data_IF_303272065626
#
_entry.id   IF_303272065626
#
_cell.length_a   1.000
_cell.length_b   1.000
_cell.length_c   1.000
_cell.angle_alpha   90.00
_cell.angle_beta   90.00
_cell.angle_gamma   90.00
#
_symmetry.space_group_name_H-M   'P 1'
#
loop_
_entity.id
_entity.type
_entity.pdbx_description
1 polymer ?
#
# COMPACT_ATOMS: atom_id res chain seq x y z
N UNK A 1 -52.01 25.47 9.30
CA UNK A 1 -50.66 25.41 9.89
C UNK A 1 -50.84 23.54 9.74
N UNK A 2 -49.98 22.86 8.62
CA UNK A 2 -50.31 21.44 8.55
C UNK A 2 -48.24 21.20 7.99
N UNK A 3 -48.10 20.37 9.12
CA UNK A 3 -46.30 20.17 9.45
C UNK A 3 -46.90 18.99 7.99
N UNK A 4 -46.08 19.39 6.98
CA UNK A 4 -45.32 18.20 6.49
C UNK A 4 -44.19 17.29 7.18
N UNK A 5 -44.46 16.48 8.08
CA UNK A 5 -43.47 15.70 8.31
C UNK A 5 -42.25 15.50 7.25
N UNK A 6 -41.13 15.50 7.38
CA UNK A 6 -40.08 15.01 6.66
C UNK A 6 -39.68 13.79 7.03
N UNK A 7 -40.39 12.95 6.44
CA UNK A 7 -39.71 11.38 6.11
C UNK A 7 -38.16 11.21 6.15
N UNK A 8 -37.76 10.81 7.26
CA UNK A 8 -36.07 10.46 7.15
C UNK A 8 -35.99 9.25 6.50
N UNK A 9 -35.99 8.79 5.53
CA UNK A 9 -35.67 7.56 5.07
C UNK A 9 -34.24 7.37 5.31
N UNK A 10 -34.11 6.04 5.84
CA UNK A 10 -33.13 5.33 6.62
C UNK A 10 -32.42 5.24 4.83
N UNK A 11 -30.95 5.50 5.16
CA UNK A 11 -29.74 5.29 3.81
C UNK A 11 -30.51 3.85 3.45
N UNK A 12 -29.98 3.43 2.45
CA UNK A 12 -30.60 2.13 1.82
C UNK A 12 -29.02 1.41 2.27
N UNK A 13 -29.34 0.11 1.95
CA UNK A 13 -27.57 -0.59 2.92
C UNK A 13 -27.40 -0.60 1.20
N UNK A 14 -27.84 -0.90 0.15
CA UNK A 14 -26.90 -0.23 -1.31
C UNK A 14 -26.52 0.72 -1.18
N UNK A 15 -26.28 1.39 -0.27
CA UNK A 15 -25.17 2.87 0.18
C UNK A 15 -24.32 2.79 1.13
N UNK A 16 -24.20 1.56 1.89
CA UNK A 16 -22.97 1.10 2.89
C UNK A 16 -22.00 0.82 1.84
N UNK A 17 -21.02 1.10 1.63
CA UNK A 17 -19.47 0.09 0.74
C UNK A 17 -20.30 -0.17 -0.17
N UNK A 18 -19.28 -0.78 -0.69
CA UNK A 18 -19.81 -1.68 -2.09
C UNK A 18 -19.95 -3.02 -1.26
N UNK A 19 -21.21 -3.10 -1.16
CA UNK A 19 -21.67 -4.30 -0.11
C UNK A 19 -21.28 -6.02 -0.63
N UNK A 20 -19.87 -5.79 -1.23
CA UNK A 20 -19.10 -6.86 -1.86
C UNK A 20 -17.69 -6.99 -1.67
N UNK A 21 -17.64 -6.09 -0.91
CA UNK A 21 -15.84 -5.97 -0.39
C UNK A 21 -15.18 -7.46 0.31
N UNK A 22 -15.67 -8.53 -0.68
CA UNK A 22 -15.07 -10.07 0.35
C UNK A 22 -13.60 -10.10 -0.19
N UNK A 23 -12.51 -10.19 0.50
CA UNK A 23 -10.79 -10.84 0.07
C UNK A 23 -10.41 -9.29 -0.45
N UNK A 24 -10.47 -8.32 -0.68
CA UNK A 24 -10.20 -7.18 -1.37
C UNK A 24 -9.49 -6.63 -0.29
N UNK A 25 -7.61 -6.52 -0.41
CA UNK A 25 -7.47 -5.65 0.06
C UNK A 25 -7.56 -3.78 0.27
N UNK A 26 -7.31 -2.86 0.88
CA UNK A 26 -7.95 -1.53 1.14
C UNK A 26 -6.50 -0.99 1.52
N UNK A 27 -5.83 0.34 0.91
CA UNK A 27 -5.03 0.79 1.07
C UNK A 27 -5.63 2.79 1.25
N UNK A 28 -5.71 3.75 2.59
CA UNK A 28 -5.70 4.25 2.89
C UNK A 28 -5.22 6.13 3.15
N UNK A 29 -5.24 6.94 2.81
CA UNK A 29 -4.49 8.13 2.61
C UNK A 29 -5.59 9.23 3.11
N UNK A 30 -4.73 10.34 3.99
CA UNK A 30 -5.65 11.54 4.75
C UNK A 30 -5.03 13.01 4.67
N UNK A 31 -5.50 13.71 4.47
CA UNK A 31 -4.78 14.99 4.88
C UNK A 31 -5.10 15.41 6.12
N UNK A 32 -4.41 16.84 6.24
CA UNK A 32 -4.71 17.52 7.59
C UNK A 32 -6.12 17.85 7.72
N UNK A 33 -6.69 18.45 6.33
CA UNK A 33 -8.62 18.37 6.63
C UNK A 33 -9.25 17.64 7.29
N UNK A 34 -8.72 16.38 7.01
CA UNK A 34 -9.41 15.28 7.41
C UNK A 34 -10.32 14.52 5.70
N UNK A 35 -10.01 14.98 4.38
CA UNK A 35 -10.51 14.48 3.50
C UNK A 35 -9.34 13.51 3.60
N UNK A 36 -10.19 12.04 3.08
CA UNK A 36 -9.46 11.12 2.55
C UNK A 36 -9.82 10.17 1.17
N UNK A 37 -8.73 9.44 0.80
CA UNK A 37 -9.07 8.83 -0.06
C UNK A 37 -8.57 7.13 0.15
N UNK A 38 -9.46 6.11 -0.16
CA UNK A 38 -9.75 4.70 0.13
C UNK A 38 -9.62 4.36 -0.79
N UNK A 39 -8.58 3.22 -1.58
CA UNK A 39 -8.13 2.44 -2.72
C UNK A 39 -8.48 1.12 -2.32
N UNK A 40 -9.38 -0.12 -3.06
CA UNK A 40 -9.27 -1.22 -2.88
C UNK A 40 -9.79 -1.65 -4.36
N UNK A 41 -9.93 -3.25 -4.28
CA UNK A 41 -10.05 -3.65 -5.70
C UNK A 41 -11.74 -3.77 -5.52
N UNK A 42 -12.36 -3.57 -6.41
CA UNK A 42 -13.74 -4.30 -6.75
C UNK A 42 -14.35 -5.63 -6.92
N UNK A 43 -15.28 -5.94 -7.50
CA UNK A 43 -15.93 -7.67 -8.24
C UNK A 43 -15.68 -7.52 -9.22
N UNK A 44 -15.46 -6.11 -10.42
CA UNK A 44 -15.15 -6.31 -11.35
C UNK A 44 -13.46 -6.62 -11.75
N UNK A 45 -13.00 -6.58 -10.54
CA UNK A 45 -11.26 -6.92 -10.54
C UNK A 45 -10.52 -5.49 -10.67
N UNK A 46 -11.22 -4.51 -10.64
CA UNK A 46 -11.08 -3.04 -11.13
C UNK A 46 -10.71 -2.36 -9.82
N UNK A 47 -9.36 -1.56 -9.82
CA UNK A 47 -8.95 -0.11 -8.84
C UNK A 47 -9.87 0.43 -8.78
N UNK A 48 -11.01 0.84 -7.47
CA UNK A 48 -11.43 2.19 -7.33
C UNK A 48 -10.57 3.00 -6.41
N UNK A 49 -10.75 4.03 -6.60
CA UNK A 49 -11.23 5.55 -5.38
C UNK A 49 -12.25 5.73 -4.94
N UNK A 50 -12.29 5.88 -3.51
CA UNK A 50 -13.63 6.35 -2.41
C UNK A 50 -13.26 7.62 -2.30
N UNK A 51 -13.50 8.77 -2.48
CA UNK A 51 -13.36 10.14 -1.98
C UNK A 51 -14.59 10.75 -0.91
N UNK A 52 -13.95 10.90 -0.19
CA UNK A 52 -14.88 11.78 1.49
C UNK A 52 -14.14 13.03 1.36
N UNK A 53 -14.64 13.99 1.05
CA UNK A 53 -13.80 15.62 1.53
C UNK A 53 -14.32 16.40 2.58
N UNK A 54 -15.28 15.78 3.41
CA UNK A 54 -16.58 16.26 4.59
C UNK A 54 -15.90 15.16 5.63
N UNK A 55 -15.56 15.45 6.86
CA UNK A 55 -15.46 14.80 7.88
C UNK A 55 -17.06 14.16 8.43
N UNK A 56 -17.73 14.98 8.09
CA UNK A 56 -19.50 14.52 9.03
C UNK A 56 -20.49 13.77 8.06
N UNK A 57 -19.89 14.32 6.72
CA UNK A 57 -20.81 13.41 5.50
C UNK A 57 -20.53 11.79 5.53
N UNK A 58 -21.72 11.25 5.19
CA UNK A 58 -21.43 9.79 4.51
C UNK A 58 -21.70 9.50 3.32
N UNK A 59 -21.33 10.70 2.25
CA UNK A 59 -21.72 10.46 1.35
C UNK A 59 -20.09 10.66 0.59
N UNK A 60 -19.97 9.36 -0.20
CA UNK A 60 -18.94 9.55 -0.47
C UNK A 60 -19.16 9.41 -2.43
N UNK A 61 -17.71 9.56 -3.42
CA UNK A 61 -17.75 9.53 -4.26
C UNK A 61 -16.69 8.07 -4.74
N UNK A 62 -17.30 7.33 -6.10
CA UNK A 62 -16.52 6.24 -6.88
C UNK A 62 -16.06 7.03 -8.03
N UNK A 63 -14.70 6.58 -7.92
CA UNK A 63 -13.91 6.84 -9.58
C UNK A 63 -12.92 5.45 -9.55
N UNK A 64 -13.42 4.80 -10.73
CA UNK A 64 -11.76 3.52 -11.61
C UNK A 64 -11.31 4.15 -12.21
N UNK A 65 -9.95 3.67 -11.22
CA UNK A 65 -9.06 4.11 -11.58
C UNK A 65 -8.13 3.03 -13.04
N UNK A 66 -8.42 1.82 -12.94
CA UNK A 66 -7.96 1.23 -13.97
C UNK A 66 -9.40 1.26 -15.18
N UNK A 67 -7.78 1.89 -16.51
CA UNK A 67 -8.54 2.17 -17.72
C UNK A 67 -8.10 1.23 -18.41
N UNK A 68 -8.66 1.10 -20.18
CA UNK A 68 -7.70 0.30 -21.18
C UNK A 68 -6.13 0.83 -21.38
N UNK A 69 -5.69 1.48 -20.95
CA UNK A 69 -4.72 2.10 -20.77
C UNK A 69 -3.11 2.06 -20.12
N UNK A 70 -3.95 1.32 -18.54
CA UNK A 70 -3.32 0.75 -17.42
C UNK A 70 -3.51 -0.71 -17.43
N UNK A 71 -1.98 -0.87 -17.24
CA UNK A 71 -1.93 -2.56 -16.37
C UNK A 71 -2.86 -3.35 -15.95
N UNK A 72 -3.72 -4.21 -15.77
CA UNK A 72 -4.76 -4.57 -15.39
C UNK A 72 -4.05 -5.61 -13.74
N UNK A 73 -4.59 -5.27 -12.51
CA UNK A 73 -4.27 -5.72 -11.20
C UNK A 73 -4.93 -7.21 -11.29
N UNK A 74 -3.78 -8.12 -10.94
CA UNK A 74 -4.05 -9.05 -10.43
C UNK A 74 -5.39 -9.29 -9.63
N UNK A 75 -6.58 -10.32 -10.04
CA UNK A 75 -7.52 -10.42 -8.53
C UNK A 75 -6.89 -11.10 -7.49
N UNK A 76 -7.48 -10.12 -6.72
CA UNK A 76 -7.07 -10.01 -5.15
C UNK A 76 -5.69 -9.25 -5.16
N UNK A 77 -5.24 -8.42 -5.69
CA UNK A 77 -4.44 -7.45 -5.45
C UNK A 77 -3.87 -7.12 -4.19
N UNK A 78 -2.70 -7.20 -3.68
CA UNK A 78 -2.64 -5.88 -2.39
C UNK A 78 -2.54 -4.80 -3.02
N UNK A 79 -2.79 -3.77 -2.33
CA UNK A 79 -2.94 -2.25 -2.21
C UNK A 79 -1.78 -1.31 -1.38
N UNK A 80 -1.42 -0.61 -1.54
CA UNK A 80 -0.49 0.63 -0.59
C UNK A 80 -0.65 1.82 -1.31
N UNK A 81 -0.97 3.00 -0.37
CA UNK A 81 -0.84 3.88 -0.89
C UNK A 81 -0.07 5.20 -0.21
N UNK A 82 0.57 6.42 -0.61
CA UNK A 82 0.96 7.36 0.19
C UNK A 82 0.44 8.35 -0.56
N UNK A 83 0.31 9.81 -0.03
CA UNK A 83 -0.56 11.08 -0.91
C UNK A 83 0.84 12.11 -0.02
N UNK A 84 0.94 13.29 -0.66
CA UNK A 84 1.73 14.45 0.25
C UNK A 84 0.81 15.68 -0.74
N UNK A 85 1.20 16.70 -0.09
CA UNK A 85 0.73 18.24 -0.75
C UNK A 85 -0.53 18.19 -0.42
N UNK A 86 -1.18 18.15 0.53
CA UNK A 86 -2.58 18.01 0.90
C UNK A 86 -3.52 17.20 -0.05
N UNK A 87 -3.26 16.11 -0.40
CA UNK A 87 -3.74 15.25 -1.49
C UNK A 87 -3.81 15.62 -2.69
N UNK A 88 -2.72 16.23 -3.50
CA UNK A 88 -2.60 17.58 -4.31
C UNK A 88 -1.38 16.18 -5.47
N UNK A 89 -0.95 15.20 -4.65
CA UNK A 89 -0.26 14.03 -5.20
C UNK A 89 -0.25 13.10 -4.40
N UNK A 90 -0.34 11.84 -5.21
CA UNK A 90 -0.61 10.66 -4.86
C UNK A 90 -0.25 9.73 -5.34
N UNK A 91 -0.43 8.07 -4.70
CA UNK A 91 0.40 7.13 -5.51
C UNK A 91 -0.36 5.66 -4.78
N UNK A 92 -0.50 4.76 -5.78
CA UNK A 92 -1.15 4.14 -5.65
C UNK A 92 -0.61 2.77 -6.41
N UNK A 93 -0.01 1.40 -5.50
CA UNK A 93 0.57 0.69 -5.51
C UNK A 93 -0.21 -0.64 -5.77
N UNK A 94 0.25 -1.86 -6.42
CA UNK A 94 -0.83 -2.94 -6.75
C UNK A 94 -0.14 -3.63 -7.40
N UNK A 95 -0.30 -5.03 -7.63
CA UNK A 95 0.62 -6.26 -8.51
C UNK A 95 -0.46 -6.43 -9.76
N UNK A 96 0.05 -6.26 -10.76
CA UNK A 96 -0.43 -6.65 -12.04
C UNK A 96 -0.70 -8.16 -12.16
N UNK A 97 -1.57 -8.78 -13.13
CA UNK A 97 -2.21 -10.08 -14.26
C UNK A 97 0.10 -10.86 -14.30
N UNK A 98 0.68 -9.92 -14.56
CA UNK A 98 1.88 -10.32 -14.82
C UNK A 98 2.95 -10.21 -13.60
N UNK A 99 2.79 -10.49 -12.55
CA UNK A 99 3.37 -9.98 -11.05
C UNK A 99 4.04 -8.98 -11.39
N UNK A 100 4.20 -7.55 -11.92
CA UNK A 100 4.39 -6.44 -11.91
C UNK A 100 4.02 -5.38 -10.72
N UNK A 101 5.03 -5.50 -10.07
CA UNK A 101 4.56 -4.05 -8.94
C UNK A 101 4.38 -2.36 -9.87
N UNK A 102 3.16 -2.08 -9.79
CA UNK A 102 2.89 -1.19 -10.63
C UNK A 102 2.32 0.00 -9.86
N UNK A 103 2.61 1.51 -10.50
CA UNK A 103 2.31 2.78 -9.74
C UNK A 103 0.77 3.26 -10.28
N UNK A 104 -0.07 3.62 -9.80
CA UNK A 104 -0.85 4.75 -10.34
C UNK A 104 -0.45 5.87 -9.59
N UNK A 105 -0.06 7.05 -10.69
CA UNK A 105 0.53 8.19 -10.49
C UNK A 105 -0.89 9.66 -10.60
N UNK A 106 -1.23 9.70 -9.14
CA UNK A 106 -2.08 10.63 -9.43
C UNK A 106 -1.11 12.40 -9.25
N UNK A 107 -1.28 13.29 -9.94
CA UNK A 107 -1.16 14.73 -9.85
C UNK A 107 -2.54 15.67 -9.90
N UNK A 108 -2.66 16.79 -9.29
CA UNK A 108 -3.53 17.49 -8.93
C UNK A 108 -3.62 18.17 -10.66
N UNK A 109 -2.46 18.46 -11.78
CA UNK A 109 -2.31 19.07 -12.73
C UNK A 109 -2.71 17.57 -14.03
N UNK A 110 -2.02 16.78 -13.80
CA UNK A 110 -1.87 15.90 -14.63
C UNK A 110 -3.03 14.64 -14.56
N UNK A 111 -3.91 14.73 -13.64
CA UNK A 111 -4.54 13.57 -13.09
C UNK A 111 -4.18 12.34 -12.80
N UNK A 112 -4.82 11.65 -12.77
CA UNK A 112 -4.23 9.74 -12.95
C UNK A 112 -3.76 9.45 -13.91
N UNK A 113 -2.61 8.78 -13.84
CA UNK A 113 -1.77 8.03 -14.69
C UNK A 113 -1.16 7.16 -14.78
N UNK A 114 -0.48 6.42 -15.52
CA UNK A 114 0.49 5.23 -15.10
C UNK A 114 1.17 5.56 -14.78
N UNK A 115 2.10 5.00 -13.71
CA UNK A 115 3.13 5.48 -13.12
C UNK A 115 4.53 4.58 -13.06
N UNK A 116 5.65 4.45 -12.52
CA UNK A 116 6.51 3.51 -12.71
C UNK A 116 5.94 2.02 -12.49
N UNK A 117 6.83 0.85 -13.10
CA UNK A 117 7.08 -0.33 -12.34
C UNK A 117 8.33 -0.34 -12.15
N UNK A 118 7.84 -1.06 -10.80
CA UNK A 118 9.33 -1.11 -9.62
C UNK A 118 10.04 -2.16 -9.61
N UNK A 119 9.16 -3.41 -10.17
CA UNK A 119 9.95 -4.82 -10.12
C UNK A 119 9.41 -6.23 -10.62
N UNK A 120 9.27 -7.12 -10.34
CA UNK A 120 8.37 -8.88 -10.23
C UNK A 120 8.25 -8.96 -8.89
N UNK A 121 7.05 -8.58 -8.50
CA UNK A 121 6.49 -9.81 -7.21
C UNK A 121 6.49 -10.97 -7.15
N UNK A 122 6.86 -11.90 -6.40
CA UNK A 122 6.95 -13.55 -6.28
C UNK A 122 5.53 -13.38 -6.32
N UNK A 123 5.12 -14.59 -7.04
CA UNK A 123 3.72 -14.60 -7.70
C UNK A 123 3.11 -15.25 -6.60
N UNK A 124 1.60 -14.37 -6.12
CA UNK A 124 0.66 -14.94 -5.52
C UNK A 124 0.85 -14.05 -3.82
N UNK A 125 1.92 -13.10 -3.44
CA UNK A 125 2.42 -12.08 -2.87
C UNK A 125 1.67 -11.58 -2.33
N UNK A 126 1.18 -11.47 -1.18
CA UNK A 126 0.21 -10.38 -0.24
C UNK A 126 1.13 -9.37 -0.16
N UNK A 127 2.42 -9.50 0.14
CA UNK A 127 3.38 -8.63 0.63
C UNK A 127 3.47 -7.07 0.11
N UNK A 128 2.72 -5.95 0.15
CA UNK A 128 2.68 -5.07 -0.37
C UNK A 128 2.77 -3.91 0.38
N UNK A 129 3.77 -2.48 0.40
CA UNK A 129 3.85 -1.41 1.20
C UNK A 129 4.01 -0.20 0.76
N UNK A 130 3.76 0.75 0.92
CA UNK A 130 4.11 2.24 0.61
C UNK A 130 3.96 3.18 1.66
N UNK A 131 5.62 3.88 1.97
CA UNK A 131 5.58 4.90 3.07
C UNK A 131 6.45 6.07 2.31
N UNK A 132 5.89 7.41 3.01
CA UNK A 132 7.00 8.35 2.22
C UNK A 132 7.72 9.03 3.47
N UNK A 133 8.67 9.81 2.93
CA UNK A 133 9.21 11.13 3.95
C UNK A 133 9.41 12.10 3.27
N UNK A 134 8.69 13.39 3.20
CA UNK A 134 8.45 14.99 2.40
C UNK A 134 9.42 15.39 3.68
N UNK A 135 10.50 15.56 3.79
CA UNK A 135 11.56 16.45 4.57
C UNK A 135 12.17 17.83 2.98
N UNK A 136 13.05 17.52 2.43
CA UNK A 136 13.73 18.09 1.89
C UNK A 136 13.31 17.71 0.43
N UNK A 137 13.48 16.46 0.06
CA UNK A 137 13.16 15.72 -1.55
C UNK A 137 12.08 14.33 -0.75
N UNK A 138 10.88 14.25 -1.96
CA UNK A 138 9.88 13.14 -1.58
C UNK A 138 11.29 11.75 -1.99
N UNK A 139 11.48 11.30 -0.81
CA UNK A 139 11.42 10.24 -0.49
C UNK A 139 10.32 8.83 -0.52
N UNK A 140 10.16 8.33 -1.69
CA UNK A 140 9.42 7.29 -1.75
C UNK A 140 10.02 5.84 -1.37
N UNK A 141 9.40 4.72 -0.73
CA UNK A 141 9.64 3.42 -0.39
C UNK A 141 8.42 2.31 -0.43
N UNK A 142 8.15 1.66 -1.58
CA UNK A 142 7.47 0.68 -1.42
C UNK A 142 8.63 -0.59 -1.17
N UNK A 143 7.95 -1.30 -0.42
CA UNK A 143 8.05 -2.57 0.11
C UNK A 143 7.77 -3.87 -0.67
N UNK A 144 8.27 -4.82 -1.30
CA UNK A 144 7.13 -6.27 -1.88
C UNK A 144 7.85 -7.61 -1.51
N UNK A 145 7.42 -8.44 -1.35
CA UNK A 145 8.14 -10.00 -1.99
C UNK A 145 8.32 -9.62 -3.48
N UNK A 146 9.85 -9.63 -3.76
CA UNK A 146 10.18 -9.95 -5.30
C UNK A 146 10.54 -11.45 -5.29
N UNK A 147 10.62 -12.20 -7.15
CA UNK A 147 10.94 -13.19 -7.15
C UNK A 147 12.40 -13.57 -7.19
N UNK A 148 12.96 -12.51 -7.05
CA UNK A 148 14.61 -12.60 -7.26
C UNK A 148 15.17 -12.65 -5.97
N UNK A 149 13.96 -12.53 -4.59
CA UNK A 149 14.29 -12.52 -3.57
C UNK A 149 13.23 -13.02 -2.27
N UNK A 150 13.02 -14.10 -2.91
CA UNK A 150 11.59 -14.41 -2.43
C UNK A 150 11.34 -14.76 -0.62
N UNK A 151 12.81 -14.96 -0.07
CA UNK A 151 12.93 -15.21 1.85
C UNK A 151 12.80 -13.72 2.15
N UNK A 152 12.73 -12.69 1.69
CA UNK A 152 12.92 -11.33 2.32
C UNK A 152 12.30 -10.26 1.36
N UNK A 153 12.31 -9.30 2.22
CA UNK A 153 11.20 -7.68 0.97
C UNK A 153 12.31 -7.34 0.59
N UNK A 154 12.01 -7.04 -0.82
CA UNK A 154 12.74 -6.23 -1.67
C UNK A 154 12.32 -4.68 -1.29
N UNK A 155 12.89 -3.75 -1.01
CA UNK A 155 12.14 -2.03 -1.36
C UNK A 155 12.69 -1.39 -2.53
N UNK A 156 11.90 -0.93 -3.18
CA UNK A 156 12.09 0.05 -4.38
C UNK A 156 11.86 1.46 -3.13
N UNK A 157 13.13 2.53 -4.07
CA UNK A 157 13.16 3.74 -3.27
C UNK A 157 13.39 4.44 -4.26
N UNK A 158 12.73 5.56 -4.04
CA UNK A 158 12.33 6.96 -5.21
C UNK A 158 12.98 7.96 -4.31
N UNK A 159 13.68 8.80 -5.17
CA UNK A 159 14.26 10.28 -4.76
C UNK A 159 14.36 11.34 -5.69
N UNK A 160 14.62 11.89 -5.83
CA UNK A 160 14.74 13.03 -7.46
C UNK A 160 15.69 13.02 -8.12
N UNK A 161 16.83 12.55 -7.27
CA UNK A 161 18.56 12.79 -8.39
C UNK A 161 18.43 11.63 -9.11
N UNK A 162 18.15 10.29 -8.56
CA UNK A 162 18.64 8.83 -8.69
C UNK A 162 16.99 8.40 -9.32
N UNK A 163 16.02 8.50 -9.45
CA UNK A 163 15.02 7.99 -9.81
C UNK A 163 14.44 7.06 -8.67
N UNK A 164 14.06 6.34 -9.36
CA UNK A 164 14.01 4.66 -8.75
C UNK A 164 14.76 3.68 -8.47
N UNK A 165 15.32 3.18 -7.61
CA UNK A 165 15.96 1.98 -7.11
C UNK A 165 15.34 0.86 -6.25
N UNK A 166 16.15 -0.29 -6.62
CA UNK A 166 15.53 -1.38 -5.38
C UNK A 166 17.00 -1.80 -4.86
N UNK A 167 16.45 -2.39 -3.52
CA UNK A 167 17.26 -3.16 -2.47
C UNK A 167 16.58 -4.03 -2.10
N UNK A 168 17.52 -4.66 -1.62
CA UNK A 168 16.85 -6.29 -0.47
C UNK A 168 17.18 -5.84 0.66
N UNK A 169 15.87 -5.79 1.54
CA UNK A 169 16.03 -5.42 2.92
C UNK A 169 17.13 -6.95 3.82
N UNK A 170 18.33 -6.45 4.60
CA UNK A 170 18.52 -7.38 5.21
C UNK A 170 18.05 -7.83 6.79
N UNK A 171 18.60 -8.65 7.11
CA UNK A 171 17.79 -8.93 8.55
C UNK A 171 19.24 -8.57 9.46
N UNK A 172 19.37 -7.10 9.86
CA UNK A 172 20.22 -6.60 11.04
C UNK A 172 20.05 -8.04 12.19
N UNK A 173 21.30 -7.91 12.31
CA UNK A 173 21.70 -8.33 13.82
C UNK A 173 21.62 -7.30 14.94
N UNK A 174 21.62 -6.23 14.62
CA UNK A 174 21.91 -4.99 15.68
C UNK A 174 20.58 -4.87 17.03
N UNK A 175 21.49 -5.78 17.84
CA UNK A 175 20.37 -5.60 18.78
C UNK A 175 21.64 -4.68 19.71
N UNK A 176 20.99 -3.11 19.55
CA UNK A 176 20.91 -2.33 20.51
C UNK A 176 20.04 -2.59 21.38
N UNK A 177 20.09 -3.31 22.64
CA UNK A 177 19.07 -3.41 23.11
C UNK A 177 19.81 -1.97 24.34
N UNK A 178 19.49 -0.60 24.02
CA UNK A 178 19.38 0.43 24.95
C UNK A 178 19.62 0.43 26.64
N UNK A 179 20.92 0.43 26.87
CA UNK A 179 20.97 0.33 28.75
C UNK A 179 20.34 0.64 29.50
N UNK A 180 18.76 -0.12 29.57
CA UNK A 180 17.95 0.37 30.67
C UNK A 180 17.53 -1.20 31.23
N UNK A 181 18.12 -1.58 31.64
CA UNK A 181 17.88 -3.18 32.68
C UNK A 181 18.91 -2.77 33.87
N UNK A 182 18.99 -2.52 34.72
CA UNK A 182 19.52 -2.93 36.25
C UNK A 182 18.94 -4.33 36.42
N UNK A 183 20.28 -4.65 36.67
CA UNK A 183 20.92 -5.72 37.01
C UNK A 183 20.01 -6.48 37.97
N UNK A 184 18.91 -7.41 38.09
CA UNK A 184 17.85 -8.17 39.44
C UNK A 184 18.10 -9.60 38.44
N UNK A 185 19.06 -10.50 38.59
CA UNK A 185 19.11 -11.77 38.04
C UNK A 185 18.13 -13.02 37.64
N UNK A 186 17.68 -13.01 36.66
CA UNK A 186 17.61 -14.79 36.28
C UNK A 186 17.62 -15.21 34.98
N UNK A 187 18.72 -16.44 35.36
CA UNK A 187 19.50 -17.06 34.21
C UNK A 187 18.15 -17.88 33.39
N UNK A 188 17.52 -17.93 32.43
CA UNK A 188 17.76 -19.15 31.64
C UNK A 188 17.74 -19.26 30.27
N UNK A 189 18.03 -19.35 29.00
CA UNK A 189 18.09 -20.58 27.73
C UNK A 189 17.07 -19.84 26.75
N UNK A 190 17.29 -19.20 25.65
CA UNK A 190 17.16 -20.10 24.57
C UNK A 190 18.25 -19.79 23.93
N UNK A 191 18.83 -21.16 23.40
CA UNK A 191 19.72 -21.29 22.53
C UNK A 191 19.04 -21.62 21.19
N UNK A 192 19.08 -20.67 19.91
CA UNK A 192 19.27 -21.54 18.59
C UNK A 192 20.13 -20.97 17.83
N UNK A 193 20.95 -21.93 17.50
CA UNK A 193 22.10 -22.00 16.57
C UNK A 193 21.54 -21.76 14.54
N UNK A 194 22.40 -20.76 14.11
CA UNK A 194 21.84 -21.00 12.36
C UNK A 194 22.92 -22.50 11.86
N UNK A 195 22.16 -23.32 11.42
CA UNK A 195 22.65 -23.69 10.32
C UNK A 195 22.97 -23.28 9.30
N UNK A 196 24.36 -23.18 8.76
CA UNK A 196 24.63 -22.48 7.44
C UNK A 196 24.85 -23.97 6.88
N UNK A 197 24.36 -24.17 5.31
CA UNK A 197 25.21 -24.45 4.27
C UNK A 197 25.22 -24.10 3.29
N UNK A 198 26.41 -24.10 2.75
CA UNK A 198 26.70 -23.62 1.15
C UNK A 198 26.86 -24.37 0.56
N UNK A 199 26.12 -24.29 -0.86
CA UNK A 199 26.32 -24.93 -2.01
C UNK A 199 27.82 -25.61 -2.24
N UNK A 200 27.99 -26.58 -2.75
CA UNK A 200 29.49 -27.11 -3.81
C UNK A 200 28.60 -28.42 -4.75
N UNK A 201 28.48 -27.73 -6.35
CA UNK A 201 28.77 -28.43 -7.53
C UNK A 201 29.80 -29.19 -7.09
N UNK A 202 29.84 -30.14 -8.14
CA UNK A 202 30.73 -30.72 -8.83
C UNK A 202 31.41 -32.58 -9.01
N UNK A 203 31.15 -33.01 -9.96
CA UNK A 203 31.46 -34.68 -10.36
C UNK A 203 30.82 -35.60 -9.34
#
# INVERSE_FOLDING_TARGET
MSNSEAVSQSPNMSDLLPTDLFWTTIAGVQNEDGNFRVYFQNEDYQIYEMTLNDTKSTIYTLLKLTTSTMPAARIDTPIAAVAWKNLQQIRVYYITVDNRVQEFAYSKNGGWQKGSTLGTALENSTCLYAQDRFTTEPLLRVGFQSSAAPQTITEASYNMKDGWKNRVLEFGTDVSMGSHVKDTGMRDQFQYLPQMLSTLYMV
#
